data_IF_279008699404
#
_entry.id   IF_279008699404
#
_cell.length_a   1.000
_cell.length_b   1.000
_cell.length_c   1.000
_cell.angle_alpha   90.00
_cell.angle_beta   90.00
_cell.angle_gamma   90.00
#
_symmetry.space_group_name_H-M   'P 1'
#
loop_
_entity.id
_entity.type
_entity.pdbx_description
1 polymer ?
#
# COMPACT_ATOMS: atom_id res chain seq x y z
N UNK A 1 -46.24 53.07 -46.01
CA UNK A 1 -46.63 53.39 -45.24
C UNK A 1 -46.90 51.59 -44.47
N UNK A 2 -46.44 50.95 -43.19
CA UNK A 2 -45.45 52.12 -42.34
C UNK A 2 -44.20 50.66 -42.18
N UNK A 3 -42.93 51.43 -41.66
CA UNK A 3 -41.66 50.47 -41.55
C UNK A 3 -42.25 50.62 -39.92
N UNK A 4 -41.73 49.25 -38.98
CA UNK A 4 -41.23 49.43 -38.29
C UNK A 4 -41.76 48.10 -37.15
N UNK A 5 -40.12 47.34 -36.39
CA UNK A 5 -38.58 47.19 -36.64
C UNK A 5 -37.66 45.98 -36.78
N UNK A 6 -36.47 46.17 -37.20
CA UNK A 6 -35.84 45.16 -37.22
C UNK A 6 -34.85 45.34 -35.48
N UNK A 7 -35.63 44.80 -34.49
CA UNK A 7 -34.58 44.55 -33.39
C UNK A 7 -34.73 43.04 -32.58
N UNK A 8 -35.69 42.40 -32.64
CA UNK A 8 -35.86 41.03 -32.11
C UNK A 8 -34.65 40.13 -32.52
N UNK A 9 -34.06 40.05 -33.18
CA UNK A 9 -33.16 38.94 -33.59
C UNK A 9 -32.08 38.95 -33.10
N UNK A 10 -31.24 39.33 -32.08
CA UNK A 10 -29.84 39.23 -31.00
C UNK A 10 -30.45 39.11 -29.76
N UNK A 11 -31.39 38.70 -29.27
CA UNK A 11 -31.28 38.11 -28.05
C UNK A 11 -31.23 36.41 -27.63
N UNK A 12 -31.30 35.65 -29.04
CA UNK A 12 -31.60 34.10 -28.83
C UNK A 12 -30.16 33.40 -28.64
N UNK A 13 -28.95 34.03 -28.80
CA UNK A 13 -27.69 33.42 -29.76
C UNK A 13 -26.69 33.38 -28.18
N UNK A 14 -26.91 33.79 -27.11
CA UNK A 14 -25.47 33.93 -25.85
C UNK A 14 -26.73 33.09 -25.04
N UNK A 15 -27.43 31.76 -24.92
CA UNK A 15 -28.14 30.96 -24.08
C UNK A 15 -27.40 29.27 -24.40
N UNK A 16 -26.55 29.22 -25.00
CA UNK A 16 -25.40 28.14 -24.85
C UNK A 16 -24.34 27.88 -24.37
N UNK A 17 -24.75 26.74 -23.03
CA UNK A 17 -23.33 26.39 -22.54
C UNK A 17 -22.50 26.86 -21.67
N UNK A 18 -22.97 27.54 -20.28
CA UNK A 18 -22.06 27.52 -19.22
C UNK A 18 -22.97 26.32 -18.94
N UNK A 19 -22.02 24.95 -19.18
CA UNK A 19 -21.43 23.48 -18.44
C UNK A 19 -20.55 24.36 -17.63
N UNK A 20 -20.93 24.65 -16.68
CA UNK A 20 -19.87 24.93 -15.74
C UNK A 20 -19.04 23.57 -15.01
N UNK A 21 -17.78 23.69 -15.09
CA UNK A 21 -16.96 22.28 -14.99
C UNK A 21 -17.79 22.28 -13.18
N UNK A 22 -18.52 21.50 -12.61
CA UNK A 22 -18.67 21.08 -11.06
C UNK A 22 -17.27 20.75 -10.95
N UNK A 23 -16.49 21.00 -10.00
CA UNK A 23 -15.61 20.40 -9.29
C UNK A 23 -16.08 18.77 -8.93
N UNK A 24 -15.64 18.34 -8.35
CA UNK A 24 -15.73 17.12 -7.34
C UNK A 24 -15.74 17.63 -6.13
N UNK A 25 -16.64 17.26 -5.37
CA UNK A 25 -16.99 17.43 -4.13
C UNK A 25 -15.32 16.80 -3.31
N UNK A 26 -14.88 18.18 -2.15
CA UNK A 26 -13.86 17.86 -1.85
C UNK A 26 -13.83 17.02 -0.93
N UNK A 27 -13.90 15.46 -1.35
CA UNK A 27 -14.19 14.39 0.09
C UNK A 27 -13.33 14.22 1.24
N UNK A 28 -12.64 14.90 1.98
CA UNK A 28 -11.84 14.74 3.19
C UNK A 28 -12.00 13.08 3.64
N UNK A 29 -10.80 12.11 3.27
CA UNK A 29 -10.97 11.06 3.79
C UNK A 29 -10.30 10.69 5.07
N UNK A 30 -10.97 10.28 6.51
CA UNK A 30 -9.97 9.54 7.34
C UNK A 30 -9.43 8.42 7.71
N UNK A 31 -8.07 8.56 7.78
CA UNK A 31 -7.24 6.89 8.02
C UNK A 31 -7.14 6.21 9.57
N UNK A 32 -7.59 5.18 9.60
CA UNK A 32 -7.38 4.85 11.02
C UNK A 32 -6.12 4.47 10.40
N UNK A 33 -4.86 4.42 11.13
CA UNK A 33 -3.34 3.95 11.28
C UNK A 33 -3.23 2.86 12.39
N UNK A 34 -2.85 1.64 11.97
CA UNK A 34 -2.52 0.58 12.80
C UNK A 34 -1.12 0.16 12.85
N UNK A 35 -0.11 0.45 13.57
CA UNK A 35 1.36 0.31 13.43
C UNK A 35 1.56 -1.33 13.81
N UNK A 36 2.04 -2.23 13.06
CA UNK A 36 2.30 -3.97 12.86
C UNK A 36 3.21 -4.12 14.46
N UNK A 37 4.51 -3.04 13.90
CA UNK A 37 5.86 -2.71 14.44
C UNK A 37 6.68 -1.83 14.48
N UNK A 38 7.30 -1.25 15.67
CA UNK A 38 7.61 0.08 15.81
C UNK A 38 9.44 -0.35 15.03
N UNK A 39 9.48 -1.73 15.45
CA UNK A 39 11.19 -1.58 14.45
C UNK A 39 10.99 -1.67 13.10
N UNK A 40 12.05 -0.74 12.44
CA UNK A 40 12.39 -1.21 10.87
C UNK A 40 13.01 -2.72 11.04
N UNK A 41 12.01 -3.45 10.11
CA UNK A 41 13.09 -4.55 9.76
C UNK A 41 13.43 -4.76 8.05
N UNK A 42 12.48 -4.08 7.53
CA UNK A 42 12.88 -4.32 5.73
C UNK A 42 12.83 -3.00 5.61
N UNK A 43 12.95 -2.52 3.92
CA UNK A 43 12.54 -1.61 3.30
C UNK A 43 11.21 -1.31 3.21
N UNK A 44 10.74 -2.72 2.44
CA UNK A 44 9.48 -2.81 1.99
C UNK A 44 8.29 -3.90 3.35
N UNK A 45 7.39 -3.85 2.63
CA UNK A 45 6.50 -4.60 3.20
C UNK A 45 5.30 -5.32 2.12
N UNK A 46 4.78 -6.74 2.35
CA UNK A 46 3.88 -7.56 1.01
C UNK A 46 2.72 -7.91 1.69
N UNK A 47 1.65 -8.31 1.16
CA UNK A 47 0.69 -8.75 0.86
C UNK A 47 0.90 -10.31 0.30
N UNK A 48 0.13 -11.61 1.05
CA UNK A 48 0.33 -12.48 0.73
C UNK A 48 -1.22 -13.55 2.04
N UNK A 49 -1.84 -14.29 1.12
CA UNK A 49 -2.37 -15.43 2.49
C UNK A 49 -1.40 -16.45 2.54
N UNK A 50 -1.07 -16.34 4.17
CA UNK A 50 0.14 -17.17 4.70
C UNK A 50 -0.72 -17.88 5.39
N UNK A 51 -1.68 -18.36 6.02
CA UNK A 51 -1.89 -19.11 7.04
C UNK A 51 -4.11 -19.71 6.00
N UNK A 52 -3.67 -19.50 4.81
CA UNK A 52 -5.07 -20.23 4.12
C UNK A 52 -6.07 -20.02 4.33
N UNK A 53 -6.20 -18.52 5.33
CA UNK A 53 -7.88 -18.37 6.12
C UNK A 53 -8.54 -17.01 4.61
N UNK A 54 -7.95 -16.99 3.63
CA UNK A 54 -8.67 -16.16 2.63
C UNK A 54 -8.31 -14.56 2.85
N UNK A 55 -8.08 -14.22 3.63
CA UNK A 55 -7.58 -12.66 4.32
C UNK A 55 -6.33 -12.38 3.63
N UNK A 56 -6.06 -11.22 3.57
CA UNK A 56 -4.79 -10.63 3.55
C UNK A 56 -4.20 -10.45 4.50
N UNK A 57 -2.73 -11.20 4.67
CA UNK A 57 -2.10 -10.90 5.66
C UNK A 57 -0.40 -9.63 5.25
N UNK A 58 0.25 -9.71 6.04
CA UNK A 58 1.11 -8.49 5.52
C UNK A 58 2.81 -9.17 5.96
N UNK A 59 3.31 -9.30 5.16
CA UNK A 59 5.03 -9.57 5.52
C UNK A 59 5.78 -8.58 5.59
N UNK A 60 7.02 -8.50 6.68
CA UNK A 60 7.99 -7.36 6.52
C UNK A 60 9.27 -8.27 7.22
N UNK A 61 10.22 -7.60 6.78
CA UNK A 61 11.45 -8.52 7.16
C UNK A 61 11.11 -10.02 7.59
N UNK A 62 11.48 -10.16 9.01
CA UNK A 62 11.26 -11.85 9.51
C UNK A 62 9.57 -12.15 9.96
N UNK A 63 8.77 -10.99 9.59
CA UNK A 63 7.40 -11.13 10.51
C UNK A 63 6.40 -11.25 9.14
N UNK A 64 5.79 -12.23 8.91
CA UNK A 64 4.14 -12.07 9.29
C UNK A 64 3.18 -11.78 10.23
N UNK A 65 2.33 -10.93 9.61
CA UNK A 65 1.10 -10.46 10.34
C UNK A 65 0.27 -10.68 9.81
N UNK A 66 -0.97 -11.49 10.75
CA UNK A 66 -2.04 -12.50 10.41
C UNK A 66 -3.14 -11.29 10.22
N UNK A 67 -3.86 -11.21 8.94
CA UNK A 67 -5.06 -10.41 9.28
C UNK A 67 -6.31 -10.99 9.82
N UNK A 68 -7.61 -10.54 9.01
CA UNK A 68 -7.72 -9.13 8.74
C UNK A 68 -7.79 -8.35 9.71
N UNK A 69 -7.74 -8.46 10.73
CA UNK A 69 -7.94 -7.34 11.87
C UNK A 69 -6.70 -7.23 12.73
N UNK A 70 -5.47 -7.82 12.23
CA UNK A 70 -4.01 -7.42 13.40
C UNK A 70 -4.43 -7.53 14.44
N UNK A 71 -4.81 -8.02 15.51
CA UNK A 71 -5.34 -7.87 16.62
C UNK A 71 -3.89 -8.57 17.28
N UNK A 72 -3.28 -7.86 18.06
CA UNK A 72 -2.03 -8.16 18.45
C UNK A 72 -2.53 -8.42 19.51
N UNK A 73 -2.91 -9.99 20.10
CA UNK A 73 -2.98 -10.89 20.81
C UNK A 73 -2.07 -12.07 20.11
N UNK A 74 -1.42 -12.51 21.27
CA UNK A 74 -0.87 -13.68 20.89
C UNK A 74 -1.24 -14.77 19.29
N UNK A 75 -0.38 -14.98 18.83
CA UNK A 75 -0.25 -15.43 17.56
C UNK A 75 -0.09 -14.81 16.46
N UNK A 76 -0.12 -13.32 16.31
CA UNK A 76 -0.80 -12.68 15.13
C UNK A 76 0.40 -12.16 14.56
N UNK A 77 1.76 -12.59 14.84
CA UNK A 77 2.86 -12.18 14.25
C UNK A 77 3.50 -13.55 14.66
N UNK A 78 4.07 -13.75 13.10
CA UNK A 78 5.12 -14.96 13.15
C UNK A 78 6.32 -14.85 12.42
N UNK A 79 7.29 -15.38 12.98
CA UNK A 79 8.58 -15.30 12.24
C UNK A 79 8.83 -16.48 11.23
N UNK A 80 8.90 -16.42 10.01
CA UNK A 80 9.22 -17.34 9.27
C UNK A 80 10.88 -17.55 8.98
N UNK A 81 11.71 -16.59 9.40
CA UNK A 81 13.34 -17.01 9.90
C UNK A 81 13.48 -15.70 10.94
N UNK A 82 15.08 -16.31 12.12
CA UNK A 82 15.52 -16.03 12.57
C UNK A 82 15.28 -14.46 12.53
N UNK A 83 14.75 -13.31 13.66
CA UNK A 83 14.81 -11.91 13.30
C UNK A 83 16.00 -11.42 14.13
N UNK A 84 17.03 -12.17 13.61
CA UNK A 84 18.31 -10.93 14.08
C UNK A 84 18.95 -9.44 13.43
N UNK A 85 17.95 -9.23 14.21
CA UNK A 85 17.71 -7.20 13.98
C UNK A 85 17.85 -6.88 12.92
N UNK A 86 17.13 -5.50 12.69
CA UNK A 86 17.82 -4.28 12.98
C UNK A 86 17.78 -4.00 14.16
N UNK A 87 18.66 -3.61 15.19
CA UNK A 87 18.43 -2.46 16.19
C UNK A 87 18.77 -0.90 15.84
N UNK A 88 17.66 -0.67 14.77
CA UNK A 88 18.16 0.46 15.09
C UNK A 88 18.64 1.61 16.63
N UNK A 89 19.96 1.68 16.64
CA UNK A 89 20.46 2.65 17.50
C UNK A 89 19.81 3.99 17.64
N UNK A 90 19.78 4.60 16.26
CA UNK A 90 19.24 6.00 16.65
C UNK A 90 17.78 5.93 15.32
N UNK A 91 17.27 6.72 15.67
CA UNK A 91 16.53 7.69 14.59
C UNK A 91 16.63 7.75 13.59
N UNK A 92 18.08 8.59 13.05
CA UNK A 92 18.52 9.64 12.21
C UNK A 92 19.86 8.65 11.95
N UNK A 93 19.92 7.36 12.52
CA UNK A 93 20.76 6.38 11.57
C UNK A 93 20.47 6.09 10.29
N UNK A 94 20.69 6.11 9.31
CA UNK A 94 20.59 6.01 7.85
C UNK A 94 21.33 5.20 7.87
N UNK A 95 22.01 4.38 7.68
CA UNK A 95 23.44 3.45 7.79
C UNK A 95 22.91 2.00 7.99
N UNK A 96 21.77 1.85 8.45
CA UNK A 96 21.05 0.86 8.98
C UNK A 96 20.10 0.05 7.60
N UNK A 97 20.45 -0.36 6.78
CA UNK A 97 19.34 -1.13 5.36
C UNK A 97 19.36 -2.34 6.25
N UNK A 98 18.53 -3.39 6.13
CA UNK A 98 18.35 -4.92 6.06
C UNK A 98 19.26 -5.23 4.83
N UNK A 99 20.62 -5.80 5.19
CA UNK A 99 21.18 -6.60 4.08
C UNK A 99 20.69 -7.83 3.61
N UNK A 100 19.85 -8.48 4.21
CA UNK A 100 19.04 -9.64 3.76
C UNK A 100 17.80 -9.68 3.60
N UNK A 101 17.13 -9.05 3.47
CA UNK A 101 15.73 -8.75 3.49
C UNK A 101 15.18 -7.70 3.43
N UNK A 102 15.33 -6.48 1.70
CA UNK A 102 15.04 -5.44 1.86
C UNK A 102 13.90 -5.46 0.73
N UNK A 103 13.08 -6.38 0.58
CA UNK A 103 11.80 -6.71 0.18
C UNK A 103 11.61 -7.72 -0.23
N UNK A 104 10.46 -8.22 0.14
CA UNK A 104 9.58 -9.30 0.14
C UNK A 104 8.47 -9.78 -1.45
N UNK A 105 8.90 -10.90 -1.48
CA UNK A 105 8.15 -11.09 -3.00
C UNK A 105 7.12 -12.32 -2.32
N UNK A 106 5.50 -12.33 -1.92
CA UNK A 106 4.78 -13.00 -1.80
C UNK A 106 4.42 -14.05 -3.44
N UNK A 107 4.64 -15.41 -3.34
CA UNK A 107 3.57 -15.98 -4.53
C UNK A 107 3.96 -17.52 -4.00
N UNK A 108 3.13 -18.62 -4.81
CA UNK A 108 3.47 -19.87 -4.99
C UNK A 108 4.49 -20.47 -5.90
N UNK A 109 5.59 -20.07 -5.63
CA UNK A 109 6.78 -20.45 -6.26
C UNK A 109 6.52 -21.83 -6.64
N UNK A 110 6.58 -22.77 -5.17
CA UNK A 110 6.70 -23.85 -6.09
C UNK A 110 5.19 -25.22 -6.92
N UNK A 111 4.13 -24.20 -6.34
CA UNK A 111 3.27 -24.97 -6.89
C UNK A 111 2.33 -25.87 -6.27
N UNK A 112 2.26 -25.61 -4.69
CA UNK A 112 2.14 -26.31 -3.20
C UNK A 112 0.55 -25.83 -2.74
N UNK A 113 0.39 -24.82 -2.96
CA UNK A 113 -0.93 -23.82 -2.89
C UNK A 113 -0.57 -23.08 -1.92
N UNK A 114 0.50 -23.21 -0.95
CA UNK A 114 0.75 -22.18 0.06
C UNK A 114 1.46 -20.77 -0.14
N UNK A 115 1.62 -20.15 -0.24
CA UNK A 115 2.01 -18.37 -0.46
C UNK A 115 3.16 -18.83 0.06
N UNK A 116 4.21 -18.88 -0.52
CA UNK A 116 5.90 -18.95 -0.48
C UNK A 116 6.36 -17.36 0.12
N UNK A 117 7.61 -17.11 0.16
CA UNK A 117 7.98 -15.41 0.43
C UNK A 117 9.65 -15.61 -0.09
N UNK A 118 9.79 -15.22 -1.11
CA UNK A 118 11.08 -14.87 -1.71
C UNK A 118 11.46 -13.57 -1.14
N UNK A 119 12.83 -13.37 -0.28
CA UNK A 119 13.16 -12.22 -0.22
C UNK A 119 14.63 -12.33 -0.84
N UNK A 120 14.24 -10.47 -1.10
CA UNK A 120 15.54 -9.87 -1.55
C UNK A 120 16.61 -8.81 -1.19
N UNK A 121 17.81 -9.00 -0.56
CA UNK A 121 18.41 -7.87 0.15
C UNK A 121 19.21 -6.68 -0.78
N UNK A 122 20.31 -6.39 -0.60
CA UNK A 122 21.05 -5.11 -1.40
C UNK A 122 21.58 -5.73 -2.25
N UNK A 123 22.45 -5.18 -3.29
CA UNK A 123 23.08 -5.74 -4.80
C UNK A 123 23.95 -6.64 -3.96
N UNK A 124 24.36 -7.46 -4.60
CA UNK A 124 25.34 -8.68 -4.43
C UNK A 124 25.06 -9.20 -2.89
N UNK A 125 23.58 -9.42 -2.45
CA UNK A 125 23.51 -10.41 -1.45
C UNK A 125 22.85 -11.86 -1.86
N UNK A 126 22.10 -12.78 -1.27
CA UNK A 126 22.20 -13.47 -1.77
C UNK A 126 20.57 -13.47 -1.80
N UNK A 127 19.57 -13.70 -2.40
CA UNK A 127 18.21 -14.15 -2.16
C UNK A 127 17.68 -15.45 -1.44
N UNK A 128 16.70 -15.14 -0.70
CA UNK A 128 16.27 -16.78 -0.14
C UNK A 128 14.92 -16.61 -0.42
N UNK A 129 14.84 -18.24 0.10
CA UNK A 129 12.96 -18.24 -0.55
C UNK A 129 12.91 -19.50 0.86
N UNK A 130 11.61 -18.98 1.83
CA UNK A 130 10.88 -19.50 2.36
C UNK A 130 9.68 -20.25 2.00
#
# INVERSE_FOLDING_TARGET
MNRIPRVVAWIFTCLSLTVGAQADELVIREFQKQEMTPIYWSEGAAIGDFNQDGHPDIVSGPNIFLGPNFDRREGFRHEFYPAVGPTRRDPNDFSYYSLDNFFSYPYDINGDGWTDILTAGLPNTPAYWY
#
